data_IF_795790695364
#
_entry.id   IF_795790695364
#
_cell.length_a   1.000
_cell.length_b   1.000
_cell.length_c   1.000
_cell.angle_alpha   90.00
_cell.angle_beta   90.00
_cell.angle_gamma   90.00
#
_symmetry.space_group_name_H-M   'P 1'
#
loop_
_entity.id
_entity.type
_entity.pdbx_description
1 polymer ?
#
# COMPACT_ATOMS: atom_id res chain seq x y z
N UNK A 1 7.44 -2.75 -13.83
CA UNK A 1 5.77 -2.52 -13.36
C UNK A 1 6.44 -1.51 -12.11
N UNK A 2 5.25 -0.49 -11.75
CA UNK A 2 5.60 0.08 -10.87
C UNK A 2 4.60 -0.40 -9.47
N UNK A 3 5.70 -0.71 -8.23
CA UNK A 3 4.65 -1.07 -7.44
C UNK A 3 4.30 0.54 -5.56
N UNK A 4 3.17 0.48 -5.34
CA UNK A 4 3.68 1.54 -4.33
C UNK A 4 2.40 0.96 -3.22
N UNK A 5 2.64 1.20 -2.51
CA UNK A 5 1.99 0.79 -0.70
C UNK A 5 1.88 2.32 0.02
N UNK A 6 0.55 2.42 0.01
CA UNK A 6 0.31 3.35 1.32
C UNK A 6 0.05 2.30 2.60
N UNK A 7 0.67 2.75 3.98
CA UNK A 7 0.92 2.39 4.73
C UNK A 7 0.97 3.55 5.58
N UNK A 8 0.33 2.64 6.89
CA UNK A 8 0.32 3.28 8.50
C UNK A 8 2.13 2.44 9.22
N UNK A 9 2.36 3.35 10.01
CA UNK A 9 3.78 2.68 10.77
C UNK A 9 2.76 1.84 11.50
N UNK A 10 1.92 2.17 12.55
CA UNK A 10 1.30 1.01 13.14
C UNK A 10 0.76 -0.13 12.91
N UNK A 11 0.29 -0.45 11.38
CA UNK A 11 -0.62 -1.43 10.99
C UNK A 11 0.21 -2.75 10.88
N UNK A 12 -0.53 -3.68 11.66
CA UNK A 12 0.56 -5.13 11.45
C UNK A 12 0.47 -5.33 9.71
N UNK A 13 -1.22 -5.50 9.35
CA UNK A 13 -0.84 -6.34 8.26
C UNK A 13 0.30 -5.00 7.04
N UNK A 14 0.29 -4.08 7.13
CA UNK A 14 1.42 -3.20 6.73
C UNK A 14 2.20 -3.73 6.64
N UNK A 15 2.78 -3.92 7.85
CA UNK A 15 3.88 -4.06 7.70
C UNK A 15 3.88 -5.89 6.95
N UNK A 16 2.94 -6.91 7.43
CA UNK A 16 3.20 -8.04 6.34
C UNK A 16 3.24 -7.62 5.07
N UNK A 17 2.58 -6.45 4.38
CA UNK A 17 3.11 -6.46 2.85
C UNK A 17 4.23 -6.00 2.53
N UNK A 18 4.46 -5.42 3.52
CA UNK A 18 5.97 -4.70 3.03
C UNK A 18 7.23 -6.00 3.40
N UNK A 19 6.88 -7.08 3.87
CA UNK A 19 7.57 -7.93 4.14
C UNK A 19 7.50 -8.62 3.23
N UNK A 20 6.74 -9.19 2.72
CA UNK A 20 6.07 -9.94 1.37
C UNK A 20 6.95 -9.33 0.27
N UNK A 21 6.73 -7.90 -0.08
CA UNK A 21 7.32 -7.62 -1.01
C UNK A 21 9.17 -7.58 -0.99
N UNK A 22 10.03 -7.26 0.08
CA UNK A 22 11.50 -7.47 0.59
C UNK A 22 11.70 -8.87 0.29
N UNK A 23 10.64 -9.95 0.68
CA UNK A 23 11.18 -11.31 0.69
C UNK A 23 11.41 -11.64 -0.52
N UNK A 24 10.48 -11.35 -1.76
CA UNK A 24 10.73 -11.53 -2.93
C UNK A 24 11.45 -10.71 -3.77
N UNK A 25 12.14 -9.74 -3.27
CA UNK A 25 13.41 -8.89 -3.98
C UNK A 25 12.40 -8.05 -4.65
N UNK A 26 11.07 -7.61 -4.36
CA UNK A 26 10.06 -7.18 -5.17
C UNK A 26 10.40 -5.48 -4.82
N UNK A 27 10.67 -4.32 -5.69
CA UNK A 27 11.30 -3.01 -5.66
C UNK A 27 9.96 -2.35 -5.56
N UNK A 28 9.78 -1.35 -4.17
CA UNK A 28 7.99 -0.56 -4.01
C UNK A 28 9.10 0.46 -3.50
N UNK A 29 7.70 1.53 -4.05
CA UNK A 29 7.30 2.82 -2.91
C UNK A 29 6.64 2.78 -1.98
N UNK A 30 6.72 3.58 -1.05
CA UNK A 30 5.65 3.40 -0.02
C UNK A 30 5.71 4.73 0.77
N UNK A 31 4.42 5.02 1.01
CA UNK A 31 3.83 6.31 1.59
C UNK A 31 3.57 6.11 2.95
N UNK A 32 4.26 6.47 3.83
CA UNK A 32 3.67 6.32 5.27
C UNK A 32 2.69 6.94 5.49
N UNK A 33 1.46 7.36 5.62
CA UNK A 33 0.45 8.64 5.63
C UNK A 33 0.37 8.64 6.78
N UNK A 34 0.79 8.36 8.01
CA UNK A 34 0.90 8.57 9.49
C UNK A 34 2.18 10.07 9.36
N UNK A 35 2.73 9.52 8.66
CA UNK A 35 4.28 10.37 8.51
C UNK A 35 3.68 11.66 7.97
N UNK A 36 3.11 12.11 7.78
CA UNK A 36 2.68 13.65 6.97
C UNK A 36 1.51 14.22 8.36
N UNK A 37 1.74 14.84 8.55
CA UNK A 37 1.13 16.36 8.98
C UNK A 37 0.15 17.28 8.69
N UNK A 38 -0.58 18.05 9.36
CA UNK A 38 -1.76 19.26 8.52
C UNK A 38 -2.35 19.08 7.17
N UNK A 39 -2.35 19.68 6.80
CA UNK A 39 -3.14 19.59 5.40
C UNK A 39 -2.41 18.47 4.38
N UNK A 40 -0.97 18.24 4.35
CA UNK A 40 -0.52 17.12 3.38
C UNK A 40 -1.00 16.01 4.07
N UNK A 41 -1.20 15.52 5.18
CA UNK A 41 -1.49 14.25 5.74
C UNK A 41 -3.09 14.64 5.16
N UNK A 42 -4.06 15.45 5.05
CA UNK A 42 -5.59 15.59 4.35
C UNK A 42 -5.49 15.31 2.96
N UNK A 43 -4.39 15.51 2.25
CA UNK A 43 -4.48 15.38 0.70
C UNK A 43 -3.54 14.24 1.23
N UNK A 44 -3.33 13.48 1.40
CA UNK A 44 -2.74 12.15 1.20
C UNK A 44 -3.98 11.24 1.90
N UNK A 45 -4.16 11.24 2.82
CA UNK A 45 -5.59 10.51 3.18
C UNK A 45 -6.55 11.09 2.33
N UNK A 46 -7.04 11.88 1.61
CA UNK A 46 -8.20 11.95 0.29
C UNK A 46 -7.39 11.30 -0.67
N UNK A 47 -6.60 11.11 -0.88
CA UNK A 47 -6.07 10.57 -2.45
C UNK A 47 -6.39 9.25 -2.23
N UNK A 48 -6.07 8.53 -0.67
CA UNK A 48 -6.39 6.98 -0.89
C UNK A 48 -7.67 7.05 -0.52
N UNK A 49 -8.75 7.71 -0.13
CA UNK A 49 -10.15 8.03 -0.24
C UNK A 49 -10.70 7.88 -1.64
N UNK A 50 -10.03 8.53 -1.96
CA UNK A 50 -10.36 8.74 -3.84
C UNK A 50 -10.43 7.43 -4.48
N UNK A 51 -9.07 7.05 -4.70
CA UNK A 51 -8.88 5.33 -4.63
C UNK A 51 -9.39 4.56 -4.30
N UNK A 52 -9.70 3.98 -3.35
CA UNK A 52 -10.91 2.76 -2.79
C UNK A 52 -12.16 3.26 -1.91
N UNK A 53 -12.33 4.62 -1.82
CA UNK A 53 -13.59 4.44 -1.40
C UNK A 53 -13.98 4.68 -0.05
N UNK A 54 -12.63 4.53 0.53
CA UNK A 54 -12.84 4.51 2.09
C UNK A 54 -10.69 4.62 3.10
N UNK A 55 -10.54 4.58 3.80
CA UNK A 55 -9.27 4.64 4.61
C UNK A 55 -8.72 3.62 5.12
N UNK A 56 -9.17 2.30 4.56
CA UNK A 56 -8.34 0.57 4.71
C UNK A 56 -6.91 0.79 4.40
N UNK A 57 -6.28 0.28 5.26
CA UNK A 57 -4.88 0.10 4.77
C UNK A 57 -3.91 -1.62 5.07
N UNK A 58 -3.01 -1.76 4.27
CA UNK A 58 -2.26 -1.10 3.29
C UNK A 58 -3.44 -0.87 2.27
N UNK A 59 -2.62 -0.13 1.50
CA UNK A 59 -3.44 -0.37 0.10
C UNK A 59 -2.19 -0.56 -1.38
N UNK A 60 -2.18 -1.42 -1.76
CA UNK A 60 -1.03 -1.76 -2.66
C UNK A 60 -1.85 -1.68 -4.10
N UNK A 61 -0.70 -0.78 -4.76
CA UNK A 61 -0.90 -0.52 -6.17
C UNK A 61 0.38 -1.27 -7.20
N UNK A 62 -0.25 -2.24 -8.00
CA UNK A 62 0.44 -2.92 -8.83
C UNK A 62 0.63 -3.16 -10.09
N UNK A 63 1.44 -1.65 -10.51
CA UNK A 63 0.71 -1.74 -12.14
C UNK A 63 -0.88 -0.98 -12.42
N UNK A 64 -1.81 -1.24 -12.97
CA UNK A 64 -2.98 -0.81 -13.21
C UNK A 64 -3.78 -1.33 -11.82
N UNK A 65 -3.38 -2.28 -11.35
CA UNK A 65 -4.26 -3.11 -9.99
C UNK A 65 -4.04 -2.69 -8.73
N UNK A 66 -5.23 -2.44 -7.84
CA UNK A 66 -5.06 -2.73 -7.05
C UNK A 66 -5.70 -3.63 -5.45
N UNK A 67 -4.97 -3.63 -4.21
CA UNK A 67 -4.78 -4.22 -3.43
C UNK A 67 -5.59 -3.59 -2.27
N UNK A 68 -6.62 -3.96 -1.90
CA UNK A 68 -7.03 -3.13 -0.79
C UNK A 68 -6.93 -4.24 0.93
N UNK A 69 -6.22 -3.63 1.82
CA UNK A 69 -5.84 -4.99 2.79
C UNK A 69 -4.24 -5.88 2.23
N UNK A 70 -4.08 -6.48 3.12
CA UNK A 70 -2.91 -7.97 2.85
C UNK A 70 -3.75 -9.17 2.34
N UNK A 71 -3.50 -9.36 0.81
CA UNK A 71 -3.60 -10.00 0.10
C UNK A 71 -2.57 -10.81 -0.38
N UNK A 72 -2.23 -11.93 0.09
CA UNK A 72 -0.86 -12.59 -0.49
C UNK A 72 -0.97 -13.46 -1.71
N UNK A 73 -1.98 -13.57 -1.62
CA UNK A 73 -2.50 -14.77 -3.25
C UNK A 73 -2.77 -13.97 -4.24
N UNK A 74 -3.61 -12.99 -3.87
CA UNK A 74 -3.68 -11.85 -5.13
C UNK A 74 -2.34 -10.97 -5.38
N UNK A 75 -1.29 -10.67 -4.36
CA UNK A 75 -0.38 -9.77 -4.77
C UNK A 75 0.87 -11.19 -5.26
N UNK A 76 0.85 -11.79 -5.13
CA UNK A 76 1.39 -13.60 -5.63
C UNK A 76 0.91 -13.53 -7.53
N UNK A 77 -0.05 -13.16 -7.61
CA UNK A 77 -1.08 -13.41 -8.85
C UNK A 77 -0.57 -12.11 -9.79
N UNK A 78 -0.11 -11.07 -9.64
CA UNK A 78 -0.24 -9.70 -9.72
C UNK A 78 0.84 -9.48 -10.18
N UNK A 79 2.13 -9.96 -9.41
CA UNK A 79 3.32 -9.93 -9.72
C UNK A 79 3.93 -10.99 -10.16
N UNK A 80 3.58 -12.04 -10.46
CA UNK A 80 3.79 -13.85 -11.01
C UNK A 80 4.68 -14.12 -10.56
N UNK A 81 4.68 -14.02 -9.31
CA UNK A 81 5.31 -14.87 -8.04
C UNK A 81 5.15 -16.55 -7.74
#
# INVERSE_FOLDING_TARGET
MMVKVYALTTCPYCRMARRFLDENSVAYDVIEVDGFEGDEKKAVVEEVRSLTGGTSFPVVLIGDEMIVGFNKSRMQELLNL
#
